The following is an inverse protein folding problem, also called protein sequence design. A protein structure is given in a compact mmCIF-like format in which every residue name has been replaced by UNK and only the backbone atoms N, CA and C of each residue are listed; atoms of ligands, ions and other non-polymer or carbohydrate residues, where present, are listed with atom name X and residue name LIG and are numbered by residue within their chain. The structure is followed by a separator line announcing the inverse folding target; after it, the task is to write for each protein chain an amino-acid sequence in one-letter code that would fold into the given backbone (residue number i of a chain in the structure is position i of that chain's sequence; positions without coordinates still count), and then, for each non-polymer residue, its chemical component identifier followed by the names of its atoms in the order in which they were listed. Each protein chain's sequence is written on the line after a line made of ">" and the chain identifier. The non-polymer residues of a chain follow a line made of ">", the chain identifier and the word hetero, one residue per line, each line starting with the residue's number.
data_IF_435628965256
#
_entry.id   IF_435628965256
#
_cell.length_a   1.000
_cell.length_b   1.000
_cell.length_c   1.000
_cell.angle_alpha   90.00
_cell.angle_beta   90.00
_cell.angle_gamma   90.00
#
_symmetry.space_group_name_H-M   'P 1'
#
loop_
_entity.id
_entity.type
_entity.pdbx_description
1 polymer ?
#
# COMPACT_ATOMS: atom_id res chain seq x y z
N UNK A 1 36.17 -0.47 34.65
CA UNK A 1 36.64 -0.71 33.89
C UNK A 1 35.41 -1.76 34.03
N UNK A 2 34.20 -0.94 33.06
CA UNK A 2 32.93 -1.90 33.35
C UNK A 2 32.73 -3.24 32.70
N UNK A 3 32.06 -4.28 32.93
CA UNK A 3 32.21 -5.47 31.92
C UNK A 3 31.06 -5.54 31.20
N UNK A 4 30.07 -4.33 32.10
CA UNK A 4 28.15 -4.32 31.31
C UNK A 4 28.60 -2.73 31.19
N UNK A 5 28.75 -2.22 30.69
CA UNK A 5 28.63 -0.50 30.39
C UNK A 5 29.49 -0.29 29.47
N UNK A 6 28.73 0.31 28.17
CA UNK A 6 29.20 0.41 26.84
C UNK A 6 28.37 1.11 25.69
N UNK A 7 28.61 1.67 24.61
CA UNK A 7 27.83 2.78 23.99
C UNK A 7 27.07 1.80 22.90
N UNK A 8 26.07 1.72 22.71
CA UNK A 8 25.48 1.52 21.34
C UNK A 8 25.23 2.42 20.61
N UNK A 9 25.38 2.36 19.09
CA UNK A 9 25.07 2.92 17.70
C UNK A 9 23.98 2.84 16.86
N UNK A 10 22.46 3.75 17.23
CA UNK A 10 21.59 3.50 15.79
C UNK A 10 22.31 4.14 14.56
N UNK A 11 22.97 3.38 14.13
CA UNK A 11 23.08 3.77 12.99
C UNK A 11 22.53 4.74 11.51
N UNK A 12 21.13 4.13 12.00
CA UNK A 12 20.18 4.91 10.66
C UNK A 12 19.77 6.62 11.27
N UNK A 13 20.02 6.86 12.64
CA UNK A 13 19.67 8.39 13.14
C UNK A 13 21.18 8.78 12.97
N UNK A 14 22.19 7.92 13.42
CA UNK A 14 23.85 8.55 13.20
C UNK A 14 23.83 9.11 12.21
N UNK A 15 24.04 11.20 12.13
CA UNK A 15 24.94 11.72 11.02
C UNK A 15 26.21 11.77 10.68
N UNK A 16 27.15 10.29 11.19
CA UNK A 16 28.42 10.38 11.01
C UNK A 16 29.12 11.65 11.61
N UNK A 17 28.69 12.40 12.30
CA UNK A 17 28.90 13.39 12.62
C UNK A 17 30.79 12.99 13.33
N UNK A 18 31.02 12.25 13.83
CA UNK A 18 32.63 11.84 14.62
C UNK A 18 32.90 12.96 16.22
N UNK A 19 31.81 13.41 16.27
CA UNK A 19 31.99 13.16 17.91
C UNK A 19 32.45 13.12 18.66
N UNK A 20 31.44 12.19 18.85
CA UNK A 20 31.47 10.58 19.80
C UNK A 20 33.00 10.20 20.11
N UNK A 21 33.53 10.01 18.63
CA UNK A 21 35.16 9.41 18.40
C UNK A 21 36.22 10.51 18.85
N UNK A 22 36.20 11.50 18.67
CA UNK A 22 36.43 12.93 18.68
C UNK A 22 37.14 13.29 20.40
N UNK A 23 36.08 13.31 20.73
CA UNK A 23 35.83 13.54 22.27
C UNK A 23 35.71 12.52 23.44
N UNK A 24 36.29 10.88 22.95
CA UNK A 24 36.28 10.29 24.19
C UNK A 24 37.59 9.94 24.60
N UNK A 25 37.38 10.06 26.12
CA UNK A 25 39.42 9.70 26.26
C UNK A 25 39.70 8.12 26.69
N UNK A 26 38.87 7.58 26.79
CA UNK A 26 38.76 5.97 26.55
C UNK A 26 39.17 5.03 25.75
N UNK A 27 39.65 5.36 24.43
CA UNK A 27 39.88 4.84 23.37
C UNK A 27 38.41 3.83 22.85
N UNK A 28 37.35 4.27 23.10
CA UNK A 28 36.14 3.12 23.27
C UNK A 28 36.12 2.55 21.44
N UNK A 29 36.46 3.92 20.96
CA UNK A 29 35.97 3.73 19.29
C UNK A 29 37.41 3.39 18.42
N UNK A 30 37.17 2.97 17.53
CA UNK A 30 37.68 2.72 16.39
C UNK A 30 38.45 4.11 16.02
N UNK A 31 39.78 4.32 15.83
CA UNK A 31 39.68 5.76 15.45
C UNK A 31 40.58 5.85 14.04
N UNK A 32 40.59 4.70 13.47
CA UNK A 32 40.90 4.20 11.93
C UNK A 32 39.65 4.08 10.90
N UNK A 33 38.27 4.14 11.75
CA UNK A 33 37.11 4.55 11.04
C UNK A 33 36.08 5.84 11.08
N UNK A 34 37.16 6.43 11.67
CA UNK A 34 36.48 7.56 11.55
C UNK A 34 36.03 8.46 10.00
N UNK A 35 34.95 8.84 10.24
CA UNK A 35 34.25 9.57 11.25
C UNK A 35 32.91 8.49 11.82
N UNK A 36 32.72 7.62 11.44
CA UNK A 36 31.85 6.14 11.59
C UNK A 36 31.94 5.55 12.93
N UNK A 37 31.64 5.66 14.20
CA UNK A 37 31.32 5.63 14.92
C UNK A 37 31.46 3.99 15.94
N UNK A 38 32.32 3.15 15.16
CA UNK A 38 32.80 1.56 15.58
C UNK A 38 33.39 1.70 16.88
N UNK A 39 32.95 0.97 17.90
CA UNK A 39 33.29 0.23 19.20
C UNK A 39 34.11 -0.47 18.84
N UNK A 40 35.00 -0.43 19.76
CA UNK A 40 36.64 -1.36 19.46
C UNK A 40 36.83 -1.74 21.00
N UNK A 41 36.39 -1.23 21.54
CA UNK A 41 36.89 -1.48 22.61
C UNK A 41 35.67 -1.18 24.08
N UNK A 42 34.87 -2.10 23.99
CA UNK A 42 33.73 -1.66 25.15
C UNK A 42 33.82 -1.98 26.73
N UNK A 43 35.05 -2.57 26.97
CA UNK A 43 35.10 -2.55 28.15
C UNK A 43 36.15 -1.52 29.08
N UNK A 44 36.53 -0.58 27.91
CA UNK A 44 37.31 0.13 27.98
C UNK A 44 36.24 1.56 28.58
N UNK A 45 34.91 1.57 28.06
CA UNK A 45 34.37 2.65 28.94
C UNK A 45 34.05 2.45 30.43
N UNK A 46 34.26 3.79 30.92
CA UNK A 46 34.13 4.34 32.18
C UNK A 46 32.22 3.70 32.59
N UNK A 47 32.32 3.16 33.93
CA UNK A 47 30.98 3.17 33.97
C UNK A 47 30.16 4.05 34.37
N UNK A 48 28.69 4.02 33.76
CA UNK A 48 27.87 5.21 33.74
C UNK A 48 28.44 6.54 33.37
N UNK A 49 29.30 6.91 32.60
CA UNK A 49 29.88 7.18 31.13
C UNK A 49 29.15 7.87 30.21
N UNK A 50 28.08 9.13 30.30
CA UNK A 50 27.24 9.13 29.20
C UNK A 50 27.59 10.32 28.26
N UNK A 51 29.20 10.24 28.17
CA UNK A 51 29.93 11.33 27.04
C UNK A 51 29.69 11.32 25.75
N UNK A 52 29.55 10.42 24.92
CA UNK A 52 29.47 10.44 24.08
C UNK A 52 28.11 10.49 23.50
N UNK A 53 26.78 9.95 24.43
CA UNK A 53 25.58 10.21 24.10
C UNK A 53 25.38 11.42 24.12
N UNK A 54 25.55 12.39 25.51
CA UNK A 54 25.55 13.81 25.44
C UNK A 54 25.77 14.76 24.42
N UNK A 55 26.73 14.33 24.00
CA UNK A 55 27.61 15.33 23.17
C UNK A 55 26.65 14.94 20.79
N UNK A 56 25.97 14.28 21.21
CA UNK A 56 25.26 13.16 20.11
C UNK A 56 24.83 14.72 19.95
N UNK A 57 24.45 14.93 18.68
CA UNK A 57 23.72 15.86 18.02
C UNK A 57 21.99 15.69 17.79
N UNK A 58 22.31 14.26 17.49
CA UNK A 58 21.06 13.70 16.71
C UNK A 58 20.57 12.25 17.83
N UNK A 59 21.26 12.59 19.03
CA UNK A 59 20.77 11.19 20.18
C UNK A 59 20.96 9.62 19.72
N UNK A 60 22.02 9.74 18.54
CA UNK A 60 22.00 8.06 18.36
C UNK A 60 22.33 6.99 19.11
N UNK A 61 22.65 7.39 20.10
CA UNK A 61 23.81 6.67 21.00
C UNK A 61 22.98 6.42 22.45
N UNK A 62 22.36 5.09 22.84
CA UNK A 62 22.21 4.47 24.09
C UNK A 62 23.08 3.28 24.40
N UNK A 63 23.05 3.35 25.78
CA UNK A 63 23.95 2.09 26.48
C UNK A 63 23.63 0.76 26.90
N UNK A 64 24.24 -0.28 26.53
CA UNK A 64 24.18 -1.58 27.45
C UNK A 64 24.18 -1.39 29.06
N UNK A 65 23.50 -2.04 30.13
CA UNK A 65 23.57 -1.66 31.24
C UNK A 65 23.24 -0.24 31.89
N UNK A 66 22.50 0.68 30.85
CA UNK A 66 21.87 1.67 31.79
C UNK A 66 20.81 1.46 32.84
N UNK A 67 20.66 1.44 34.17
CA UNK A 67 20.05 1.51 34.95
C UNK A 67 19.75 3.08 35.71
N UNK A 68 20.02 3.95 35.09
CA UNK A 68 19.83 5.38 35.95
C UNK A 68 18.39 5.99 35.23
N UNK A 69 17.81 5.36 34.47
CA UNK A 69 17.04 6.64 33.54
C UNK A 69 17.55 7.38 32.71
N UNK A 70 18.53 7.27 32.50
CA UNK A 70 19.03 8.08 31.47
C UNK A 70 18.61 8.19 29.95
N UNK A 71 18.46 8.80 29.29
CA UNK A 71 18.01 9.11 27.97
C UNK A 71 18.99 10.32 27.38
N UNK A 72 19.27 9.95 25.74
CA UNK A 72 19.66 10.55 24.99
C UNK A 72 19.12 12.35 24.61
N UNK A 73 19.28 13.04 25.58
CA UNK A 73 19.16 14.41 24.95
C UNK A 73 18.67 15.47 23.97
N UNK A 74 18.95 15.10 23.01
CA UNK A 74 18.71 15.37 21.20
C UNK A 74 18.08 14.19 20.40
N UNK A 75 17.93 13.25 21.20
CA UNK A 75 16.89 11.97 20.41
C UNK A 75 15.58 12.33 20.48
N UNK A 76 14.93 12.19 19.23
CA UNK A 76 13.93 11.90 19.40
C UNK A 76 13.16 10.79 20.36
N UNK A 77 12.75 11.11 21.48
CA UNK A 77 12.00 10.42 22.34
C UNK A 77 10.62 9.61 21.15
N UNK A 78 10.93 7.66 21.55
CA UNK A 78 9.29 7.53 20.81
C UNK A 78 8.58 7.90 22.15
N UNK A 79 7.41 8.76 22.19
CA UNK A 79 6.73 9.40 22.91
C UNK A 79 6.35 7.89 23.80
N UNK A 80 6.77 7.61 24.85
CA UNK A 80 5.89 6.97 25.84
C UNK A 80 4.69 7.28 25.86
N UNK A 81 3.51 6.31 25.65
CA UNK A 81 2.52 6.44 25.36
C UNK A 81 1.66 6.68 27.12
N UNK A 82 1.81 7.83 27.31
CA UNK A 82 1.54 8.13 28.33
C UNK A 82 -0.70 7.76 28.14
N UNK A 83 -0.89 6.41 28.55
CA UNK A 83 -1.75 6.36 29.33
C UNK A 83 -3.47 7.08 28.90
N UNK A 84 -3.88 6.94 28.10
CA UNK A 84 -5.81 7.09 28.16
C UNK A 84 -6.07 5.79 28.08
N UNK A 85 -7.13 5.60 29.58
CA UNK A 85 -7.90 4.50 29.51
C UNK A 85 -8.70 4.05 28.30
N UNK A 86 -8.03 3.54 27.24
CA UNK A 86 -9.45 2.29 27.09
C UNK A 86 -8.95 1.22 26.22
N UNK A 87 -9.17 0.15 25.78
CA UNK A 87 -9.08 -1.25 24.88
C UNK A 87 -7.47 -1.76 24.56
N UNK A 88 -6.97 -2.60 24.20
CA UNK A 88 -6.31 -3.52 24.13
C UNK A 88 -5.66 -3.33 22.45
N UNK A 89 -4.68 -2.88 22.28
CA UNK A 89 -4.10 -3.07 21.13
C UNK A 89 -4.12 -4.35 20.51
N UNK A 90 -4.87 -5.28 20.22
CA UNK A 90 -4.80 -6.32 19.03
C UNK A 90 -3.73 -5.70 17.51
N UNK A 91 -2.75 -6.49 17.79
CA UNK A 91 -2.14 -6.53 16.75
C UNK A 91 -2.90 -6.41 15.07
N UNK A 92 -2.66 -4.89 14.93
CA UNK A 92 -3.42 -4.47 13.23
C UNK A 92 -3.56 -5.38 12.74
N UNK A 93 -4.39 -6.75 11.66
CA UNK A 93 -4.18 -7.42 11.23
C UNK A 93 -3.54 -7.29 9.77
N UNK A 94 -2.53 -7.47 8.96
CA UNK A 94 -2.12 -6.54 7.92
C UNK A 94 -2.56 -7.42 7.22
N UNK A 95 -4.06 -6.87 6.91
CA UNK A 95 -5.02 -7.81 5.73
C UNK A 95 -5.00 -6.41 4.41
N UNK A 96 -4.65 -7.35 3.18
CA UNK A 96 -4.47 -6.50 1.98
C UNK A 96 -6.52 -7.08 1.28
N UNK A 97 -6.98 -6.03 1.14
CA UNK A 97 -8.31 -6.55 0.22
C UNK A 97 -8.48 -5.98 -1.13
N UNK A 98 -7.93 -7.38 -1.89
CA UNK A 98 -8.14 -6.59 -3.68
C UNK A 98 -9.83 -7.16 -4.20
N UNK A 99 -10.23 -6.35 -4.46
CA UNK A 99 -11.07 -6.37 -5.33
C UNK A 99 -11.38 -5.96 -7.08
N UNK A 100 -11.78 -6.78 -7.95
CA UNK A 100 -12.27 -6.67 -9.09
C UNK A 100 -13.61 -6.49 -9.57
N UNK A 101 -13.78 -5.59 -9.12
CA UNK A 101 -15.40 -4.83 -10.01
C UNK A 101 -15.86 -5.42 -11.67
N UNK A 102 -16.73 -5.75 -12.10
CA UNK A 102 -16.52 -6.17 -13.31
C UNK A 102 -18.64 -6.66 -13.82
N UNK A 103 -18.62 -5.73 -14.93
CA UNK A 103 -20.18 -5.97 -16.13
C UNK A 103 -20.02 -7.39 -16.15
N UNK A 104 -19.39 -8.01 -16.70
CA UNK A 104 -19.94 -9.18 -17.34
C UNK A 104 -18.61 -10.11 -17.82
N UNK A 105 -18.41 -11.45 -17.24
CA UNK A 105 -16.91 -12.16 -17.41
C UNK A 105 -17.40 -13.89 -18.32
N UNK A 106 -18.48 -13.72 -18.80
CA UNK A 106 -18.89 -14.50 -19.48
C UNK A 106 -19.10 -14.18 -21.57
N UNK A 107 -18.81 -13.19 -21.74
CA UNK A 107 -19.03 -12.19 -23.15
C UNK A 107 -18.27 -10.97 -23.41
N UNK A 108 -17.72 -10.49 -22.62
CA UNK A 108 -17.07 -9.09 -22.40
C UNK A 108 -15.51 -9.70 -22.19
N UNK A 109 -15.09 -9.09 -24.00
CA UNK A 109 -13.42 -9.84 -24.04
C UNK A 109 -12.50 -8.83 -23.01
N UNK A 110 -12.76 -7.72 -22.46
CA UNK A 110 -11.49 -6.67 -21.88
C UNK A 110 -12.05 -7.11 -20.55
N UNK A 111 -13.26 -7.83 -20.20
CA UNK A 111 -13.45 -8.11 -18.34
C UNK A 111 -12.41 -9.46 -18.58
N UNK A 112 -12.97 -10.37 -19.00
CA UNK A 112 -12.37 -11.70 -19.54
C UNK A 112 -10.90 -11.41 -19.59
N UNK A 113 -10.73 -10.88 -20.37
CA UNK A 113 -9.01 -10.51 -20.64
C UNK A 113 -8.57 -10.33 -19.05
N UNK A 114 -8.80 -9.01 -18.28
CA UNK A 114 -8.50 -8.38 -17.18
C UNK A 114 -8.45 -9.46 -16.18
N UNK A 115 -9.49 -10.17 -15.93
CA UNK A 115 -9.52 -11.37 -15.20
C UNK A 115 -8.71 -12.23 -14.84
N UNK A 116 -8.27 -12.74 -16.21
CA UNK A 116 -7.10 -13.54 -16.28
C UNK A 116 -6.04 -13.18 -16.12
N UNK A 117 -5.75 -12.15 -16.83
CA UNK A 117 -4.40 -11.22 -16.30
C UNK A 117 -4.21 -11.09 -14.82
N UNK A 118 -5.17 -10.52 -13.73
CA UNK A 118 -5.57 -10.30 -12.77
C UNK A 118 -5.35 -11.92 -11.79
N UNK A 119 -5.87 -12.58 -12.19
CA UNK A 119 -5.36 -14.05 -11.36
C UNK A 119 -3.96 -14.35 -11.73
N UNK A 120 -3.58 -14.45 -12.63
CA UNK A 120 -1.66 -14.93 -12.92
C UNK A 120 -0.99 -13.86 -12.20
N UNK A 121 -1.42 -12.47 -12.25
CA UNK A 121 -0.83 -11.89 -10.76
C UNK A 121 -1.12 -12.18 -9.42
N UNK A 122 -2.10 -12.40 -9.15
CA UNK A 122 -2.37 -12.85 -7.70
C UNK A 122 -1.54 -14.26 -7.50
N UNK A 123 -1.50 -14.92 -7.99
CA UNK A 123 -1.20 -16.34 -8.02
C UNK A 123 0.50 -16.07 -7.84
N UNK A 124 1.15 -15.31 -8.43
CA UNK A 124 2.37 -14.85 -8.30
C UNK A 124 2.59 -14.19 -6.81
N UNK A 125 1.81 -12.65 -6.69
CA UNK A 125 2.33 -12.30 -5.40
C UNK A 125 1.47 -12.82 -3.97
N UNK A 126 0.53 -13.06 -3.96
CA UNK A 126 -0.28 -13.98 -2.80
C UNK A 126 0.67 -14.26 -2.00
N UNK A 127 1.46 -15.49 -2.66
CA UNK A 127 2.51 -16.28 -1.40
C UNK A 127 3.59 -14.78 -0.96
N UNK A 128 4.36 -14.15 -1.91
CA UNK A 128 5.08 -12.86 -1.31
C UNK A 128 4.56 -12.19 -0.38
N UNK A 129 2.82 -11.87 -0.43
CA UNK A 129 2.52 -10.90 0.61
C UNK A 129 2.26 -11.95 1.98
N UNK A 130 1.97 -13.24 1.85
CA UNK A 130 1.83 -13.49 2.62
C UNK A 130 3.33 -14.27 3.43
N UNK A 131 4.36 -14.29 2.72
CA UNK A 131 5.54 -14.07 3.82
C UNK A 131 5.92 -13.13 4.33
N UNK A 132 5.80 -11.99 3.52
CA UNK A 132 5.85 -10.72 4.84
C UNK A 132 4.68 -10.26 5.83
N UNK A 133 3.61 -11.61 5.67
CA UNK A 133 3.11 -11.10 7.21
C UNK A 133 1.68 -10.70 6.54
N UNK A 134 1.16 -10.75 5.29
CA UNK A 134 0.08 -9.95 5.18
C UNK A 134 -1.04 -10.93 5.23
N UNK A 135 -2.05 -11.08 5.32
CA UNK A 135 -3.29 -11.88 4.88
C UNK A 135 -4.09 -10.93 3.84
N UNK A 136 -4.00 -11.90 2.62
CA UNK A 136 -4.95 -11.50 1.14
C UNK A 136 -5.98 -11.90 1.03
N UNK A 137 -7.29 -10.74 0.65
CA UNK A 137 -8.03 -11.48 0.34
C UNK A 137 -9.01 -10.90 -1.17
N UNK A 138 -8.69 -11.61 -1.82
CA UNK A 138 -9.36 -11.79 -3.80
C UNK A 138 -10.69 -12.33 -3.98
N UNK A 139 -11.39 -10.54 -3.90
CA UNK A 139 -13.03 -10.91 -4.11
C UNK A 139 -13.07 -10.42 -5.76
N UNK A 140 -14.37 -11.23 -5.78
CA UNK A 140 -14.26 -10.68 -7.87
C UNK A 140 -16.40 -10.50 -7.55
N UNK A 141 -16.70 -9.01 -7.95
CA UNK A 141 -17.86 -8.64 -7.59
C UNK A 141 -18.65 -7.72 -8.86
N UNK A 142 -19.47 -8.70 -9.09
CA UNK A 142 -20.08 -8.79 -10.39
C UNK A 142 -21.19 -7.73 -9.95
N UNK A 143 -21.46 -6.54 -11.11
CA UNK A 143 -21.75 -4.90 -11.32
C UNK A 143 -23.18 -5.88 -11.77
N UNK A 144 -24.20 -6.53 -11.39
CA UNK A 144 -25.28 -6.82 -12.09
C UNK A 144 -26.42 -5.76 -12.11
N UNK A 145 -26.62 -4.88 -11.41
CA UNK A 145 -27.43 -3.78 -11.41
C UNK A 145 -26.65 -2.59 -10.80
N UNK A 146 -27.70 -1.23 -11.35
CA UNK A 146 -27.28 -0.21 -11.10
C UNK A 146 -26.58 0.07 -9.54
N UNK A 147 -28.21 -0.40 -8.40
CA UNK A 147 -28.06 -0.63 -7.17
C UNK A 147 -26.35 -0.89 -6.61
N UNK A 148 -26.45 -1.92 -7.37
CA UNK A 148 -24.64 -2.39 -6.81
C UNK A 148 -23.52 -1.47 -6.81
N UNK A 149 -23.88 -1.17 -8.51
CA UNK A 149 -22.76 -0.32 -9.03
C UNK A 149 -22.54 1.04 -8.25
N UNK A 150 -23.59 1.39 -7.54
CA UNK A 150 -23.87 2.67 -6.88
C UNK A 150 -23.28 2.35 -5.50
N UNK A 151 -24.13 1.18 -5.21
CA UNK A 151 -23.06 1.12 -3.31
C UNK A 151 -21.62 0.79 -3.42
N UNK A 152 -21.12 0.79 -4.67
CA UNK A 152 -19.49 0.30 -4.64
C UNK A 152 -18.68 1.54 -4.94
N UNK A 153 -19.72 2.65 -5.56
CA UNK A 153 -19.73 3.54 -6.43
C UNK A 153 -18.57 3.53 -7.21
N UNK A 154 -18.69 2.33 -8.26
CA UNK A 154 -18.34 1.62 -9.32
C UNK A 154 -18.45 3.50 -10.83
N UNK A 155 -17.05 3.61 -10.96
CA UNK A 155 -17.26 4.17 -12.03
C UNK A 155 -16.92 3.70 -13.58
N UNK A 156 -16.38 2.48 -13.87
CA UNK A 156 -15.89 1.53 -15.32
C UNK A 156 -15.52 0.54 -14.88
N UNK A 157 -15.99 -0.51 -16.23
CA UNK A 157 -15.45 -2.20 -15.82
C UNK A 157 -14.16 -1.46 -17.21
N UNK A 158 -13.04 -2.26 -16.44
CA UNK A 158 -13.22 -3.69 -15.47
C UNK A 158 -12.21 -2.78 -14.30
N UNK A 159 -12.80 -2.69 -13.15
CA UNK A 159 -11.88 -1.40 -12.01
C UNK A 159 -11.48 -2.75 -11.24
N UNK A 160 -9.92 -2.32 -10.68
CA UNK A 160 -9.46 -3.65 -9.36
C UNK A 160 -8.76 -2.05 -8.66
N UNK A 161 -9.24 -2.84 -7.25
CA UNK A 161 -9.68 -1.79 -6.10
C UNK A 161 -7.95 -2.91 -5.11
N UNK A 162 -7.22 -1.82 -4.22
CA UNK A 162 -6.27 -2.35 -3.08
C UNK A 162 -6.62 -1.71 -2.07
N UNK A 163 -7.98 -2.44 -1.21
CA UNK A 163 -8.18 -1.56 0.29
C UNK A 163 -8.44 -0.31 -0.27
N UNK A 164 -9.68 -0.60 -0.94
CA UNK A 164 -10.72 0.21 -1.68
C UNK A 164 -10.21 1.19 -2.29
N UNK A 165 -8.96 1.37 -2.61
CA UNK A 165 -8.31 2.42 -3.85
C UNK A 165 -8.05 1.77 -4.73
N UNK A 166 -8.70 2.76 -6.00
CA UNK A 166 -8.57 2.06 -7.40
C UNK A 166 -6.91 2.34 -7.58
N UNK A 167 -6.96 1.07 -8.55
CA UNK A 167 -4.73 1.35 -8.91
C UNK A 167 -4.62 1.98 -10.00
N UNK A 168 -5.95 2.99 -10.36
CA UNK A 168 -5.39 4.15 -11.30
C UNK A 168 -5.82 5.19 -10.64
N UNK A 169 -5.17 6.18 -10.80
CA UNK A 169 -5.56 8.14 -10.52
C UNK A 169 -6.73 8.13 -11.02
N UNK A 170 -7.10 8.34 -12.41
CA UNK A 170 -7.78 8.15 -13.52
C UNK A 170 -8.86 7.27 -13.95
N UNK A 171 -9.63 7.72 -14.30
CA UNK A 171 -10.37 6.67 -15.18
C UNK A 171 -10.31 7.06 -17.00
N UNK A 172 -10.49 6.70 -17.77
CA UNK A 172 -10.19 6.86 -19.33
C UNK A 172 -10.91 5.68 -20.13
N UNK A 173 -11.83 5.47 -20.74
CA UNK A 173 -13.07 5.15 -21.48
C UNK A 173 -12.43 5.05 -23.14
N UNK A 174 -13.15 4.11 -23.49
CA UNK A 174 -13.63 4.21 -25.37
C UNK A 174 -14.90 2.99 -25.23
N UNK A 175 -15.10 3.44 -26.75
CA UNK A 175 -16.33 2.36 -26.93
C UNK A 175 -15.78 1.00 -27.10
N UNK A 176 -16.72 0.51 -26.50
CA UNK A 176 -16.49 -1.46 -26.11
C UNK A 176 -17.38 -1.98 -26.65
N UNK A 177 -17.40 -2.58 -27.71
CA UNK A 177 -18.35 -3.39 -28.58
C UNK A 177 -19.15 -4.43 -27.56
N UNK A 178 -18.50 -5.44 -27.03
CA UNK A 178 -19.23 -6.30 -26.27
C UNK A 178 -20.30 -6.21 -25.45
N UNK A 179 -19.89 -4.66 -24.39
CA UNK A 179 -20.55 -4.19 -23.59
C UNK A 179 -21.91 -3.45 -24.06
N UNK A 180 -21.20 -2.84 -25.44
CA UNK A 180 -22.15 -2.70 -26.23
C UNK A 180 -23.43 -3.39 -27.10
N UNK A 181 -22.88 -4.78 -27.10
CA UNK A 181 -24.16 -6.00 -27.44
C UNK A 181 -24.78 -6.30 -26.52
N UNK A 182 -23.97 -6.40 -25.33
CA UNK A 182 -24.92 -6.93 -24.18
C UNK A 182 -25.77 -6.26 -23.72
N UNK A 183 -25.92 -4.81 -23.68
CA UNK A 183 -26.74 -3.76 -23.51
C UNK A 183 -27.52 -3.39 -24.61
N UNK A 184 -27.43 -3.80 -26.06
CA UNK A 184 -27.45 -3.48 -27.38
C UNK A 184 -27.63 -1.34 -27.35
N UNK A 185 -26.97 -1.27 -26.37
CA UNK A 185 -26.68 0.42 -26.82
C UNK A 185 -25.06 0.67 -26.81
N UNK A 186 -25.01 1.74 -27.25
CA UNK A 186 -23.21 2.30 -27.04
C UNK A 186 -22.59 2.27 -25.87
N UNK A 187 -22.09 2.03 -25.79
CA UNK A 187 -21.62 1.55 -24.31
C UNK A 187 -19.95 1.90 -24.26
N UNK A 188 -19.18 3.03 -23.51
CA UNK A 188 -17.78 3.50 -23.36
C UNK A 188 -17.54 2.43 -22.01
N UNK A 189 -16.40 1.48 -22.02
CA UNK A 189 -15.97 0.81 -21.17
C UNK A 189 -14.29 1.56 -20.25
N UNK A 190 -13.68 1.29 -19.64
CA UNK A 190 -12.35 1.45 -19.27
C UNK A 190 -11.17 1.22 -20.13
N UNK A 191 -10.33 1.60 -19.99
CA UNK A 191 -9.03 1.76 -20.42
C UNK A 191 -7.97 2.08 -19.47
N UNK A 192 -6.61 1.25 -19.72
CA UNK A 192 -5.75 1.62 -18.63
C UNK A 192 -4.86 1.88 -19.46
N UNK A 193 -4.26 3.18 -18.64
CA UNK A 193 -3.12 3.87 -18.82
C UNK A 193 -1.58 3.72 -18.28
N UNK A 194 -0.87 3.31 -18.95
CA UNK A 194 0.90 2.90 -18.41
C UNK A 194 1.67 2.78 -19.54
N UNK A 195 2.75 3.99 -19.35
CA UNK A 195 3.55 4.34 -19.99
C UNK A 195 3.40 4.89 -20.86
N UNK A 196 2.41 5.81 -20.93
CA UNK A 196 2.23 6.36 -22.07
C UNK A 196 1.40 5.79 -23.07
N UNK A 197 0.90 4.77 -23.13
CA UNK A 197 0.16 3.64 -23.90
C UNK A 197 -1.19 3.36 -23.62
N UNK A 198 -2.06 3.39 -23.76
CA UNK A 198 -3.55 2.73 -23.54
C UNK A 198 -3.92 1.61 -23.88
N UNK A 199 -4.18 0.69 -22.86
CA UNK A 199 -4.62 -1.10 -23.02
C UNK A 199 -6.00 -1.19 -22.48
N UNK A 200 -6.45 -2.04 -23.40
CA UNK A 200 -8.14 -2.26 -22.86
C UNK A 200 -7.84 -3.79 -21.97
N UNK A 201 -7.15 -4.08 -21.93
CA UNK A 201 -6.59 -5.27 -21.20
C UNK A 201 -5.46 -4.93 -20.17
N UNK A 202 -5.20 -4.61 -18.89
CA UNK A 202 -4.02 -4.27 -18.14
C UNK A 202 -2.77 -5.11 -18.55
N UNK A 203 -1.75 -4.59 -18.80
CA UNK A 203 -0.87 -5.94 -18.82
C UNK A 203 -0.16 -6.09 -17.25
N UNK A 204 0.41 -7.38 -17.23
CA UNK A 204 0.78 -8.04 -15.75
C UNK A 204 1.62 -7.17 -14.90
N UNK A 205 2.43 -6.16 -15.53
CA UNK A 205 3.50 -5.68 -15.03
C UNK A 205 3.06 -4.43 -14.66
N UNK A 206 1.59 -3.59 -14.88
CA UNK A 206 0.90 -2.63 -14.63
C UNK A 206 0.59 -3.04 -13.09
N UNK A 207 -0.33 -4.26 -13.44
CA UNK A 207 -1.07 -4.80 -12.44
C UNK A 207 -0.58 -5.28 -11.46
N UNK A 208 1.01 -5.79 -10.93
CA UNK A 208 1.83 -6.39 -10.15
C UNK A 208 2.51 -4.68 -9.15
N UNK A 209 3.18 -3.84 -10.27
CA UNK A 209 3.78 -3.09 -9.90
C UNK A 209 2.82 -1.97 -9.10
N UNK A 210 1.00 -1.71 -9.26
CA UNK A 210 -0.13 -0.96 -8.91
C UNK A 210 -0.02 -1.56 -7.50
N UNK A 211 -0.76 -2.64 -7.66
CA UNK A 211 -1.05 -3.79 -6.44
C UNK A 211 0.18 -3.81 -5.03
N UNK A 212 1.43 -3.70 -5.65
CA UNK A 212 2.43 -3.59 -4.68
C UNK A 212 2.98 -2.52 -4.13
N UNK A 213 2.73 -1.48 -4.75
CA UNK A 213 2.88 -0.20 -5.06
C UNK A 213 1.61 0.77 -3.75
N UNK A 214 0.26 -0.28 -3.47
CA UNK A 214 -0.79 0.22 -2.66
C UNK A 214 -0.18 -0.31 -1.69
N UNK A 215 0.03 -1.53 -1.66
CA UNK A 215 0.61 -2.38 -0.23
C UNK A 215 1.56 -2.03 0.57
N UNK A 216 3.19 -1.66 -0.22
CA UNK A 216 3.65 -1.28 0.58
C UNK A 216 4.10 0.58 0.53
N UNK A 217 3.60 0.97 -0.21
CA UNK A 217 3.88 2.51 -0.11
C UNK A 217 3.18 3.21 1.03
N UNK A 218 3.81 4.10 1.41
CA UNK A 218 3.11 5.42 2.41
C UNK A 218 1.50 5.68 1.84
N UNK A 219 0.44 5.17 3.16
CA UNK A 219 -1.24 5.91 2.72
C UNK A 219 -0.84 7.53 2.52
N UNK A 220 -0.71 7.63 1.27
CA UNK A 220 -1.10 9.14 1.48
C UNK A 220 -2.83 9.20 0.88
N UNK A 221 -3.65 9.05 2.51
CA UNK A 221 -5.16 9.03 2.44
C UNK A 221 -6.12 10.52 1.86
N UNK A 222 -5.87 10.33 0.94
CA UNK A 222 -6.89 11.19 -0.42
C UNK A 222 -8.02 11.24 -0.14
N UNK A 223 -8.84 11.10 1.26
CA UNK A 223 -9.98 11.19 1.25
C UNK A 223 -11.08 12.64 0.04
N UNK A 224 -11.01 12.07 -0.59
CA UNK A 224 -11.96 13.13 -1.41
C UNK A 224 -13.54 13.01 -1.16
N UNK A 225 -13.65 13.49 -0.83
CA UNK A 225 -15.70 14.03 0.16
C UNK A 225 -16.10 14.12 -1.54
N UNK A 226 -16.64 13.50 -2.33
CA UNK A 226 -17.30 14.09 -3.68
C UNK A 226 -19.02 13.10 -3.26
N UNK A 227 -19.71 14.03 -3.70
CA UNK A 227 -21.11 13.05 -4.17
C UNK A 227 -20.73 12.28 -5.00
N UNK A 228 -20.98 11.02 -4.89
CA UNK A 228 -21.27 10.17 -6.05
C UNK A 228 -22.52 10.20 -6.84
N UNK A 229 -22.36 10.25 -8.16
CA UNK A 229 -23.80 10.10 -9.12
C UNK A 229 -22.98 9.10 -9.99
N UNK A 230 -24.11 8.18 -10.57
CA UNK A 230 -23.81 7.07 -11.43
C UNK A 230 -23.53 7.28 -12.83
N UNK A 231 -22.29 7.26 -13.13
CA UNK A 231 -21.89 7.83 -14.91
C UNK A 231 -22.33 7.42 -15.62
N UNK A 232 -22.40 7.68 -16.86
CA UNK A 232 -22.84 7.73 -18.10
C UNK A 232 -23.04 6.41 -18.63
N UNK A 233 -21.56 6.17 -19.01
CA UNK A 233 -21.84 4.78 -19.58
C UNK A 233 -22.32 3.33 -18.53
N UNK A 234 -22.05 3.48 -17.41
CA UNK A 234 -23.22 2.85 -16.71
C UNK A 234 -24.91 2.89 -16.69
N UNK A 235 -25.22 4.02 -17.05
CA UNK A 235 -26.50 4.30 -17.29
C UNK A 235 -26.91 3.72 -18.34
N UNK A 236 -26.15 3.78 -19.15
CA UNK A 236 -26.14 3.31 -21.04
C UNK A 236 -25.93 1.85 -20.85
N UNK A 237 -25.26 0.97 -20.25
CA UNK A 237 -25.16 -0.52 -20.06
C UNK A 237 -26.41 -0.70 -19.29
N UNK A 238 -26.83 -0.29 -18.33
CA UNK A 238 -28.23 -0.58 -17.31
C UNK A 238 -29.45 -0.15 -18.29
N UNK A 239 -29.76 0.35 -18.82
CA UNK A 239 -30.94 1.03 -19.64
C UNK A 239 -30.96 0.06 -20.43
N UNK A 240 -29.88 0.00 -21.80
CA UNK A 240 -30.10 -0.94 -22.49
C UNK A 240 -29.88 -2.52 -21.86
N UNK A 241 -29.73 -2.70 -20.88
CA UNK A 241 -29.76 -4.17 -20.59
C UNK A 241 -31.47 -4.78 -19.97
N UNK A 242 -31.77 -3.55 -19.59
CA UNK A 242 -32.99 -3.72 -19.51
C UNK A 242 -34.31 -3.49 -20.79
N UNK A 243 -33.61 -2.71 -21.81
CA UNK A 243 -34.78 -2.64 -22.99
C UNK A 243 -34.12 -4.10 -23.79
N UNK A 244 -33.69 -4.25 -23.95
CA UNK A 244 -33.21 -5.60 -24.29
C UNK A 244 -34.03 -6.76 -23.80
N UNK A 245 -34.20 -6.76 -22.48
CA UNK A 245 -34.37 -8.32 -21.30
C UNK A 245 -35.92 -8.05 -21.67
N UNK A 246 -37.12 -6.58 -22.12
CA UNK A 246 -37.90 -6.47 -21.90
C UNK A 246 -38.42 -6.52 -23.28
N UNK A 247 -38.00 -7.24 -24.60
CA UNK A 247 -37.97 -7.50 -25.84
C UNK A 247 -38.14 -8.85 -25.87
N UNK A 248 -39.20 -9.69 -25.02
CA UNK A 248 -39.42 -10.67 -25.52
C UNK A 248 -40.28 -11.07 -26.80
N UNK A 249 -39.79 -11.54 -27.90
CA UNK A 249 -40.19 -11.87 -29.22
C UNK A 249 -41.83 -12.19 -29.25
N UNK A 250 -42.50 -11.34 -29.04
CA UNK A 250 -44.52 -11.69 -29.64
C UNK A 250 -43.96 -11.29 -30.70
N UNK A 251 -44.00 -11.96 -31.93
CA UNK A 251 -43.86 -11.37 -33.47
C UNK A 251 -43.76 -12.31 -34.07
N UNK A 252 -45.00 -12.84 -34.93
CA UNK A 252 -45.31 -13.54 -36.37
C UNK A 252 -44.33 -13.23 -37.34
N UNK A 253 -43.18 -14.15 -37.86
CA UNK A 253 -42.47 -13.60 -39.10
C UNK A 253 -43.01 -13.96 -40.12
N UNK A 254 -44.33 -13.23 -40.85
CA UNK A 254 -44.71 -14.24 -41.99
C UNK A 254 -44.15 -14.40 -43.61
#
# INVERSE_FOLDING_TARGET
>A
MAKTWYPVIDYLTCVECGTCIAKCPHGVYDTSKAPSPVVKNPESCADHCYGCGNRCPVGAITYVGEDTGWTPPNGELPEEESCCSCGCETASEKKVIIEYLYLDLQTCDRCIGTDNVLDEVMMTITPALKISGFEVEYNKIDMKTAEIATQYKFLSSPTIRVNGQDICKSVAENSCGCCSDISGTDVDCRVFEYNGESYEVPPKEMLAEAILSVVFGQLETGCSCGEYQLPENLRDFFNGKKSKSGCSCGGNCC
#
